data_IF_372422236991
#
_entry.id   IF_372422236991
#
_cell.length_a   1.000
_cell.length_b   1.000
_cell.length_c   1.000
_cell.angle_alpha   90.00
_cell.angle_beta   90.00
_cell.angle_gamma   90.00
#
_symmetry.space_group_name_H-M   'P 1'
#
loop_
_entity.id
_entity.type
_entity.pdbx_description
1 polymer ?
#
# COMPACT_ATOMS: atom_id res chain seq x y z
N UNK A 1 12.98 -45.25 -10.42
CA UNK A 1 12.53 -43.57 -10.73
C UNK A 1 12.54 -43.08 -9.08
N UNK A 2 13.11 -41.95 -8.54
CA UNK A 2 12.50 -41.56 -7.29
C UNK A 2 11.61 -40.15 -7.29
N UNK A 3 10.81 -41.13 -6.81
CA UNK A 3 9.74 -40.15 -5.99
C UNK A 3 9.36 -38.43 -5.66
N UNK A 4 8.58 -38.04 -6.08
CA UNK A 4 7.87 -36.66 -5.97
C UNK A 4 9.23 -35.62 -6.31
N UNK A 5 8.91 -35.34 -7.58
CA UNK A 5 9.45 -33.57 -7.63
C UNK A 5 9.23 -32.54 -6.94
N UNK A 6 9.90 -31.97 -5.70
CA UNK A 6 9.89 -31.59 -4.17
C UNK A 6 9.41 -30.09 -4.75
N UNK A 7 7.50 -30.35 -4.71
CA UNK A 7 6.99 -28.68 -5.21
C UNK A 7 7.02 -27.88 -3.75
N UNK A 8 7.89 -26.95 -3.78
CA UNK A 8 8.27 -25.56 -3.08
C UNK A 8 7.00 -24.87 -3.17
N UNK A 9 6.17 -25.38 -2.37
CA UNK A 9 4.67 -24.56 -2.19
C UNK A 9 4.89 -22.82 -1.54
N UNK A 10 5.09 -22.16 -2.12
CA UNK A 10 5.25 -20.48 -1.42
C UNK A 10 3.78 -20.58 -0.50
N UNK A 11 3.99 -20.28 0.36
CA UNK A 11 2.90 -20.40 1.85
C UNK A 11 2.73 -18.93 2.03
N UNK A 12 3.47 -18.16 1.71
CA UNK A 12 3.01 -16.58 1.88
C UNK A 12 3.18 -15.71 0.62
N UNK A 13 2.11 -15.57 0.04
CA UNK A 13 1.63 -14.42 -1.10
C UNK A 13 0.70 -13.56 -1.12
N UNK A 14 0.00 -13.66 0.53
CA UNK A 14 -1.05 -12.62 0.74
C UNK A 14 -0.74 -11.13 0.79
N UNK A 15 -1.30 -10.47 -0.34
CA UNK A 15 -1.15 -8.85 0.49
C UNK A 15 -2.41 -8.30 0.45
N UNK A 16 -2.07 -7.27 0.62
CA UNK A 16 -3.82 -5.99 0.91
C UNK A 16 -3.51 -5.11 -0.98
N UNK A 17 -4.90 -4.74 -1.28
CA UNK A 17 -4.28 -3.63 -2.35
C UNK A 17 -3.65 -2.20 -1.16
N UNK A 18 -3.17 -2.19 -2.04
CA UNK A 18 -2.49 -0.50 -1.55
C UNK A 18 -3.71 0.76 -1.28
N UNK A 19 -3.42 1.41 0.16
CA UNK A 19 -4.27 2.46 0.01
C UNK A 19 -3.98 3.97 -0.07
N UNK A 20 -3.33 3.97 -1.32
CA UNK A 20 -2.91 5.25 -1.97
C UNK A 20 -2.40 6.36 -0.47
N UNK A 21 -1.96 6.12 0.33
CA UNK A 21 -1.43 6.70 1.57
C UNK A 21 -0.30 7.99 0.59
N UNK A 22 -0.12 8.95 1.52
CA UNK A 22 1.08 10.04 0.92
C UNK A 22 -0.28 11.08 1.01
N UNK A 23 0.99 12.23 1.19
CA UNK A 23 0.34 13.85 0.75
C UNK A 23 -0.36 14.15 -0.90
N UNK A 24 -1.32 15.40 -0.56
CA UNK A 24 -1.95 14.84 -1.76
C UNK A 24 -1.95 16.53 -2.39
N UNK A 25 -1.58 17.74 -1.26
CA UNK A 25 -1.19 19.03 -1.38
C UNK A 25 -0.21 19.18 -0.89
N UNK A 26 0.93 19.42 -1.50
CA UNK A 26 2.28 20.17 -0.65
C UNK A 26 2.17 21.65 -0.63
N UNK A 27 3.06 22.21 0.14
CA UNK A 27 2.57 23.54 0.81
C UNK A 27 2.92 24.81 -0.78
N UNK A 28 2.08 25.50 -0.74
CA UNK A 28 2.45 26.61 -1.80
C UNK A 28 1.40 26.42 -2.74
N UNK A 29 0.81 25.05 -2.98
CA UNK A 29 -0.53 24.65 -3.67
C UNK A 29 -1.76 25.19 -3.13
N UNK A 30 -2.74 25.95 -4.43
CA UNK A 30 -3.95 26.35 -3.99
C UNK A 30 -5.02 25.23 -3.71
N UNK A 31 -5.86 25.04 -2.78
CA UNK A 31 -6.64 24.12 -2.27
C UNK A 31 -7.65 24.11 -2.20
N UNK A 32 -8.72 24.04 -2.89
CA UNK A 32 -10.93 24.87 -2.16
C UNK A 32 -10.93 24.48 -0.90
N UNK A 33 -12.06 24.39 0.20
CA UNK A 33 -11.90 23.94 1.47
C UNK A 33 -12.85 22.64 0.97
N UNK A 34 -12.56 21.85 1.84
CA UNK A 34 -12.66 20.47 2.23
C UNK A 34 -11.85 19.41 1.15
N UNK A 35 -11.22 19.87 0.35
CA UNK A 35 -9.51 19.17 -0.11
C UNK A 35 -8.72 18.57 0.92
N UNK A 36 -8.43 17.44 0.73
CA UNK A 36 -7.68 16.57 1.34
C UNK A 36 -5.96 16.73 1.34
N UNK A 37 -5.31 17.20 2.29
CA UNK A 37 -3.77 17.47 2.24
C UNK A 37 -3.02 16.64 2.70
N UNK A 38 -3.23 15.64 3.47
CA UNK A 38 -2.33 14.25 3.30
C UNK A 38 -3.72 13.23 3.94
N UNK A 39 -3.36 11.84 3.68
CA UNK A 39 -4.04 10.33 3.14
C UNK A 39 -2.92 9.89 4.14
N UNK A 40 -2.65 9.93 5.52
CA UNK A 40 -1.86 8.80 6.91
C UNK A 40 -2.43 8.23 7.31
N UNK A 41 -1.91 7.17 7.99
CA UNK A 41 -2.18 6.23 9.26
C UNK A 41 -1.13 6.46 10.73
N UNK A 42 -2.38 6.61 11.29
CA UNK A 42 -1.52 7.09 12.41
C UNK A 42 -1.81 8.88 12.34
N UNK A 43 -1.36 9.60 13.32
CA UNK A 43 -1.49 11.12 13.68
C UNK A 43 0.57 11.40 13.71
N UNK A 44 1.26 10.93 13.43
CA UNK A 44 3.00 10.95 13.30
C UNK A 44 2.89 10.64 12.22
#
# INVERSE_FOLDING_TARGET
MAHKKGQSSSRNGRDSKPKMLGIKAFGGQFVTAGSIIVRQRGSR
#
